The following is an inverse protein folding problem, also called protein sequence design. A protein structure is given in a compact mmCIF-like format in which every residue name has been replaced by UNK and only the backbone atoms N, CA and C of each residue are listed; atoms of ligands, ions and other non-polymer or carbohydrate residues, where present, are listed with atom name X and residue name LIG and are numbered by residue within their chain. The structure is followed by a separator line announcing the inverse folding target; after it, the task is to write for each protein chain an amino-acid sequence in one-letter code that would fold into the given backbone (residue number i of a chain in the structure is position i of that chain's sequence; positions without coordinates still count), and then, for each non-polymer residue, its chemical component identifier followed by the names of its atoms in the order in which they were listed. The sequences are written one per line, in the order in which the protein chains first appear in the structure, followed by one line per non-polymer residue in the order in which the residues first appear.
data_IF_851786440989
#
_entry.id   IF_851786440989
#
_cell.length_a   1.000
_cell.length_b   1.000
_cell.length_c   1.000
_cell.angle_alpha   90.00
_cell.angle_beta   90.00
_cell.angle_gamma   90.00
#
_symmetry.space_group_name_H-M   'P 1'
#
loop_
_entity.id
_entity.type
_entity.pdbx_description
1 polymer ?
#
# COMPACT_ATOMS: atom_id res chain seq x y z
N UNK A 1 -126.91 70.73 12.80
CA UNK A 1 -125.66 71.09 12.03
C UNK A 1 -124.34 70.19 11.70
N UNK A 2 -124.21 69.92 10.66
CA UNK A 2 -123.52 69.13 10.66
C UNK A 2 -121.96 69.56 10.46
N UNK A 3 -120.93 69.90 11.39
CA UNK A 3 -119.49 70.12 11.38
C UNK A 3 -119.08 69.40 10.40
N UNK A 4 -118.67 70.03 8.95
CA UNK A 4 -118.09 69.88 7.71
C UNK A 4 -116.49 69.68 8.84
N UNK A 5 -116.02 68.64 8.46
CA UNK A 5 -114.44 68.68 9.06
C UNK A 5 -113.96 69.77 8.29
N UNK A 6 -113.41 70.68 8.60
CA UNK A 6 -112.04 71.79 8.06
C UNK A 6 -111.02 71.65 8.56
N UNK A 7 -109.94 70.96 7.18
CA UNK A 7 -108.43 71.26 7.56
C UNK A 7 -107.98 72.46 8.46
N UNK A 8 -107.20 72.01 9.26
CA UNK A 8 -106.54 73.12 10.15
C UNK A 8 -104.90 73.25 10.09
N UNK A 9 -104.50 74.12 9.69
CA UNK A 9 -103.33 73.79 10.07
C UNK A 9 -102.36 74.31 11.18
N UNK A 10 -101.46 73.27 11.47
CA UNK A 10 -100.57 72.88 12.53
C UNK A 10 -99.51 72.65 12.72
N UNK A 11 -98.25 73.22 13.18
CA UNK A 11 -96.77 72.45 13.13
C UNK A 11 -96.83 71.62 14.19
N UNK A 12 -96.06 70.52 13.34
CA UNK A 12 -96.00 69.32 13.77
C UNK A 12 -93.93 68.82 14.00
N UNK A 13 -94.29 68.52 15.14
CA UNK A 13 -92.86 67.77 15.60
C UNK A 13 -92.98 65.85 15.82
N UNK A 14 -91.62 65.40 14.73
CA UNK A 14 -91.67 64.23 15.46
C UNK A 14 -90.31 63.56 16.84
N UNK A 15 -90.79 63.37 17.21
CA UNK A 15 -90.13 62.76 18.30
C UNK A 15 -90.12 60.90 18.14
N UNK A 16 -89.13 60.59 18.46
CA UNK A 16 -89.07 58.82 18.35
C UNK A 16 -90.12 57.90 18.96
N UNK A 17 -91.00 58.27 19.82
CA UNK A 17 -92.41 57.85 20.44
C UNK A 17 -93.48 58.70 20.47
N UNK A 18 -93.03 59.81 20.05
CA UNK A 18 -94.00 61.13 20.44
C UNK A 18 -94.40 61.84 19.04
N UNK A 19 -95.53 62.15 18.50
CA UNK A 19 -95.70 63.32 17.57
C UNK A 19 -96.45 64.65 17.97
N UNK A 20 -95.61 65.32 18.57
CA UNK A 20 -96.77 66.28 19.49
C UNK A 20 -96.98 67.25 17.63
N UNK A 21 -98.51 68.15 18.42
CA UNK A 21 -98.76 69.14 17.48
C UNK A 21 -98.73 70.55 17.61
N UNK A 22 -99.05 71.65 17.43
CA UNK A 22 -98.73 73.07 18.00
C UNK A 22 -99.46 74.18 17.03
N UNK A 23 -99.91 75.33 17.44
CA UNK A 23 -100.63 76.34 17.03
C UNK A 23 -99.76 77.18 16.03
N UNK A 24 -98.54 77.03 15.62
CA UNK A 24 -97.75 77.64 15.33
C UNK A 24 -96.23 77.20 15.30
N UNK A 25 -94.78 77.89 14.80
CA UNK A 25 -93.64 77.53 14.82
C UNK A 25 -93.20 77.55 16.28
N UNK A 26 -93.44 79.02 16.98
CA UNK A 26 -92.97 79.22 18.28
C UNK A 26 -92.81 77.95 19.12
N UNK A 27 -93.69 77.21 18.94
CA UNK A 27 -94.11 75.69 19.51
C UNK A 27 -94.82 76.11 21.02
N UNK A 28 -94.85 77.01 21.45
CA UNK A 28 -95.59 77.76 22.82
C UNK A 28 -97.16 77.43 23.12
N UNK A 29 -97.66 77.04 22.12
CA UNK A 29 -99.14 76.33 22.37
C UNK A 29 -99.15 75.23 21.70
N UNK A 30 -99.08 74.27 22.53
CA UNK A 30 -99.22 72.94 22.42
C UNK A 30 -100.62 72.68 22.05
N UNK A 31 -101.01 71.87 21.04
CA UNK A 31 -102.52 71.51 20.81
C UNK A 31 -102.71 70.01 21.45
N UNK A 32 -101.78 69.07 20.80
CA UNK A 32 -101.44 67.86 21.27
C UNK A 32 -100.49 67.10 20.95
N UNK A 33 -100.58 65.79 21.45
CA UNK A 33 -99.89 64.61 20.91
C UNK A 33 -100.61 63.67 20.80
N UNK A 34 -99.80 62.38 19.43
CA UNK A 34 -99.97 61.37 19.39
C UNK A 34 -98.80 60.38 19.77
N UNK A 35 -99.01 59.41 20.49
CA UNK A 35 -98.23 58.56 20.81
C UNK A 35 -97.95 57.38 19.51
N UNK A 36 -96.57 57.10 19.55
CA UNK A 36 -96.15 56.72 17.89
C UNK A 36 -95.11 55.19 18.63
N UNK A 37 -96.08 54.38 18.69
CA UNK A 37 -95.76 53.07 18.92
C UNK A 37 -95.77 52.22 17.90
N UNK A 38 -95.29 50.96 18.06
CA UNK A 38 -94.96 49.35 17.29
C UNK A 38 -96.65 49.43 16.94
N UNK A 39 -97.43 49.81 17.29
CA UNK A 39 -99.09 49.53 16.46
C UNK A 39 -100.05 50.45 15.57
N UNK A 40 -98.81 51.60 15.40
CA UNK A 40 -99.33 52.76 14.81
C UNK A 40 -99.16 52.30 13.27
N UNK A 41 -99.63 52.68 12.28
CA UNK A 41 -99.25 52.47 10.91
C UNK A 41 -99.74 53.61 10.04
N UNK A 42 -98.57 53.88 9.45
CA UNK A 42 -98.76 54.99 8.72
C UNK A 42 -99.35 54.71 6.76
N UNK A 43 -99.76 54.89 6.58
CA UNK A 43 -100.76 54.34 5.16
C UNK A 43 -100.58 55.95 3.92
N UNK A 44 -100.30 55.85 2.77
CA UNK A 44 -100.60 57.05 1.57
C UNK A 44 -101.26 56.87 1.33
N UNK A 45 -102.53 58.11 1.67
CA UNK A 45 -103.88 58.09 1.05
C UNK A 45 -104.17 58.53 -0.69
N UNK A 46 -104.15 57.76 -1.63
CA UNK A 46 -104.72 57.79 -2.78
C UNK A 46 -105.96 58.29 -2.96
N UNK A 47 -106.19 59.66 -3.97
CA UNK A 47 -107.72 60.57 -3.98
C UNK A 47 -108.48 59.66 -4.84
N UNK A 48 -109.69 59.31 -4.23
CA UNK A 48 -110.55 58.93 -4.72
C UNK A 48 -112.14 59.36 -5.54
N UNK A 49 -111.35 61.08 -5.42
CA UNK A 49 -111.74 62.11 -5.73
C UNK A 49 -111.77 62.11 -8.00
N UNK A 50 -111.39 61.25 -7.73
CA UNK A 50 -111.14 61.57 -10.19
C UNK A 50 -112.60 61.03 -10.66
N UNK A 51 -113.72 61.53 -10.01
CA UNK A 51 -115.24 61.33 -10.42
C UNK A 51 -116.15 62.40 -10.58
N UNK A 52 -115.29 64.04 -10.16
CA UNK A 52 -115.89 65.18 -10.71
C UNK A 52 -114.87 65.99 -11.48
N UNK A 53 -115.07 66.84 -13.04
CA UNK A 53 -114.44 67.78 -13.25
C UNK A 53 -114.49 68.46 -13.32
N UNK A 54 -114.17 69.35 -11.97
CA UNK A 54 -114.32 70.97 -11.40
C UNK A 54 -112.46 70.80 -10.85
N UNK A 55 -111.92 70.81 -11.41
CA UNK A 55 -110.31 71.70 -11.10
C UNK A 55 -109.84 72.69 -10.69
N UNK A 56 -110.03 73.25 -9.33
CA UNK A 56 -109.73 74.47 -9.40
C UNK A 56 -108.31 74.70 -9.25
N UNK A 57 -107.46 75.70 -9.86
CA UNK A 57 -106.54 76.11 -10.34
C UNK A 57 -105.49 76.02 -8.39
N UNK A 58 -104.54 75.37 -7.87
CA UNK A 58 -103.91 75.09 -7.09
C UNK A 58 -104.60 73.97 -5.94
N UNK A 59 -105.29 72.96 -6.26
CA UNK A 59 -105.55 71.92 -5.82
C UNK A 59 -104.35 70.28 -6.30
N UNK A 60 -103.56 70.26 -5.11
CA UNK A 60 -102.35 69.41 -5.22
C UNK A 60 -102.71 68.48 -4.43
N UNK A 61 -103.92 67.31 -5.37
CA UNK A 61 -104.52 66.31 -4.93
C UNK A 61 -103.49 65.10 -4.30
N UNK A 62 -101.75 65.29 -4.37
CA UNK A 62 -101.54 64.14 -4.10
C UNK A 62 -100.30 64.59 -2.34
N UNK A 63 -100.65 64.99 -1.59
CA UNK A 63 -99.90 65.54 -0.36
C UNK A 63 -100.98 64.78 0.88
N UNK A 64 -101.74 64.09 0.74
CA UNK A 64 -102.41 63.14 1.69
C UNK A 64 -101.84 61.96 2.30
N UNK A 65 -101.67 62.23 3.82
CA UNK A 65 -101.40 60.66 4.37
C UNK A 65 -102.41 60.17 5.82
N UNK A 66 -102.84 59.37 6.12
CA UNK A 66 -103.14 59.22 7.31
C UNK A 66 -102.47 58.06 8.69
N UNK A 67 -102.05 58.30 9.60
CA UNK A 67 -101.69 58.32 10.73
C UNK A 67 -102.85 57.34 11.52
N UNK A 68 -102.32 55.60 11.60
CA UNK A 68 -103.49 54.92 13.02
C UNK A 68 -102.88 54.88 13.91
N UNK A 69 -102.85 55.44 14.85
CA UNK A 69 -102.53 55.65 16.40
C UNK A 69 -104.04 55.99 17.28
N UNK A 70 -103.68 55.02 18.58
CA UNK A 70 -104.43 55.23 19.94
C UNK A 70 -106.16 55.25 19.50
N UNK A 71 -105.91 54.18 18.70
CA UNK A 71 -107.42 53.51 17.93
C UNK A 71 -107.94 55.14 17.15
N UNK A 72 -107.03 55.88 16.75
CA UNK A 72 -108.10 57.18 16.13
C UNK A 72 -107.06 56.92 14.54
N UNK A 73 -107.67 57.32 13.65
CA UNK A 73 -107.49 57.73 12.40
C UNK A 73 -107.04 59.22 12.25
N UNK A 74 -105.76 59.84 12.14
CA UNK A 74 -105.12 61.11 11.45
C UNK A 74 -104.67 61.19 10.54
N UNK A 75 -106.00 62.29 9.25
CA UNK A 75 -105.73 62.11 8.08
C UNK A 75 -104.81 63.62 8.24
N UNK A 76 -103.64 63.80 7.44
CA UNK A 76 -102.60 65.24 7.27
C UNK A 76 -102.70 65.19 5.84
N UNK A 77 -102.55 66.64 5.54
CA UNK A 77 -102.22 66.89 4.36
C UNK A 77 -100.81 67.57 4.68
N UNK A 78 -99.71 66.80 3.27
CA UNK A 78 -98.73 67.52 3.12
C UNK A 78 -98.95 68.96 2.71
N UNK A 79 -97.96 69.83 2.35
CA UNK A 79 -97.59 71.25 1.21
C UNK A 79 -97.27 70.54 -0.41
N UNK A 80 -96.83 69.45 -0.50
CA UNK A 80 -96.03 68.68 -1.62
C UNK A 80 -95.68 66.78 -0.93
N UNK A 81 -95.58 66.55 -2.18
CA UNK A 81 -95.08 65.04 -2.34
C UNK A 81 -93.70 64.73 -1.65
N UNK A 82 -92.81 65.51 -1.91
CA UNK A 82 -91.51 65.21 -0.79
C UNK A 82 -91.93 65.36 0.55
N UNK A 83 -92.26 66.51 0.50
CA UNK A 83 -92.75 66.78 2.54
C UNK A 83 -93.43 64.93 2.82
N UNK A 84 -94.20 64.70 1.85
CA UNK A 84 -95.24 63.63 2.24
C UNK A 84 -94.59 62.22 2.42
N UNK A 85 -93.68 61.94 1.38
CA UNK A 85 -92.82 61.09 1.75
C UNK A 85 -91.52 60.83 2.77
N UNK A 86 -91.29 62.43 3.16
CA UNK A 86 -90.32 62.41 4.44
C UNK A 86 -91.09 61.93 5.58
N UNK A 87 -92.01 62.60 5.75
CA UNK A 87 -93.09 62.26 7.18
C UNK A 87 -93.61 60.97 6.75
N UNK A 88 -93.98 60.50 5.78
CA UNK A 88 -93.88 59.14 5.87
C UNK A 88 -92.85 57.90 5.86
N UNK A 89 -91.91 58.43 6.09
CA UNK A 89 -90.79 57.53 5.73
C UNK A 89 -89.78 57.55 7.71
N UNK A 90 -90.07 59.07 7.35
CA UNK A 90 -89.79 59.41 9.50
C UNK A 90 -90.47 58.63 10.27
N UNK A 91 -92.26 58.47 9.87
CA UNK A 91 -92.85 57.91 10.37
C UNK A 91 -93.17 56.56 10.92
N UNK A 92 -92.60 56.22 9.49
CA UNK A 92 -92.48 54.56 9.76
C UNK A 92 -90.83 54.14 10.37
N UNK A 93 -89.94 54.88 9.98
CA UNK A 93 -88.54 54.96 10.72
C UNK A 93 -88.64 54.37 12.35
N UNK A 94 -89.80 55.83 12.64
CA UNK A 94 -89.89 55.88 14.17
C UNK A 94 -90.99 54.78 14.34
N UNK A 95 -91.87 53.90 14.25
CA UNK A 95 -92.28 52.92 14.74
C UNK A 95 -91.78 51.81 14.73
N UNK A 96 -91.27 51.80 13.89
CA UNK A 96 -90.39 50.32 13.56
C UNK A 96 -89.33 50.47 14.45
N UNK A 97 -88.95 51.40 15.07
CA UNK A 97 -87.91 51.70 15.98
C UNK A 97 -88.15 51.80 17.56
N UNK A 98 -90.12 52.19 17.83
CA UNK A 98 -90.43 52.34 19.18
C UNK A 98 -90.51 51.24 20.15
N UNK A 99 -90.32 49.93 19.40
CA UNK A 99 -89.63 48.66 20.36
C UNK A 99 -88.66 48.23 20.72
N UNK A 100 -87.83 49.31 20.76
CA UNK A 100 -86.53 48.98 21.15
C UNK A 100 -85.87 49.55 22.34
N UNK A 101 -85.28 48.75 22.97
CA UNK A 101 -84.80 49.59 24.55
C UNK A 101 -83.80 51.03 24.66
N UNK A 102 -83.27 51.28 23.12
CA UNK A 102 -82.41 52.12 23.34
C UNK A 102 -82.50 53.15 22.12
N UNK A 103 -82.08 54.35 21.91
CA UNK A 103 -82.17 55.50 21.22
C UNK A 103 -81.48 55.17 19.85
N UNK A 104 -81.95 55.00 18.23
CA UNK A 104 -81.85 54.75 17.51
C UNK A 104 -80.05 55.03 17.09
N UNK A 105 -79.49 55.97 17.54
CA UNK A 105 -78.46 57.11 17.34
C UNK A 105 -77.23 56.20 18.08
N UNK A 106 -77.99 55.69 19.24
CA UNK A 106 -76.76 55.20 20.52
C UNK A 106 -76.62 53.85 19.60
N UNK A 107 -77.77 53.14 18.65
CA UNK A 107 -76.87 51.56 18.36
C UNK A 107 -76.65 51.77 17.58
N UNK A 108 -76.54 53.14 16.41
CA UNK A 108 -75.44 52.96 15.20
C UNK A 108 -73.99 53.17 16.05
N UNK A 109 -74.07 54.14 16.54
CA UNK A 109 -72.80 54.81 17.85
C UNK A 109 -72.06 53.16 18.13
N UNK A 110 -72.71 52.46 18.70
CA UNK A 110 -71.90 50.86 19.21
C UNK A 110 -71.85 49.93 18.33
N UNK A 111 -72.72 49.83 16.89
CA UNK A 111 -72.56 49.32 15.98
C UNK A 111 -71.17 49.41 14.97
N UNK A 112 -70.98 50.86 15.19
CA UNK A 112 -69.49 51.54 14.51
C UNK A 112 -68.34 51.05 15.55
N UNK A 113 -68.77 50.91 16.68
CA UNK A 113 -67.20 50.68 18.37
C UNK A 113 -66.90 49.53 17.85
N UNK A 114 -68.28 48.74 17.63
CA UNK A 114 -68.17 47.24 17.30
C UNK A 114 -67.17 46.35 16.29
N UNK A 115 -67.27 47.35 14.59
CA UNK A 115 -66.90 46.51 13.57
C UNK A 115 -65.52 47.58 13.72
N UNK A 116 -64.86 48.61 14.17
CA UNK A 116 -63.80 49.12 14.35
C UNK A 116 -62.63 48.27 15.30
N UNK A 117 -63.68 47.76 16.77
CA UNK A 117 -63.12 46.53 17.78
C UNK A 117 -62.34 45.24 17.03
N UNK A 118 -63.29 45.09 16.18
CA UNK A 118 -63.30 43.98 15.50
C UNK A 118 -62.25 43.85 14.05
N UNK A 119 -61.82 44.66 13.38
CA UNK A 119 -60.74 44.97 12.81
C UNK A 119 -59.30 44.98 13.52
N UNK A 120 -59.77 45.68 14.47
CA UNK A 120 -58.38 46.51 15.31
C UNK A 120 -57.80 44.43 15.60
N UNK A 121 -58.99 43.80 16.22
CA UNK A 121 -58.63 42.52 16.72
C UNK A 121 -58.19 41.32 15.64
N UNK A 122 -58.63 41.81 14.44
CA UNK A 122 -58.11 40.65 13.08
C UNK A 122 -56.83 41.26 12.77
N UNK A 123 -56.43 42.37 12.95
CA UNK A 123 -55.36 42.65 12.54
C UNK A 123 -54.38 42.79 13.64
N UNK A 124 -54.50 42.72 14.61
CA UNK A 124 -53.82 42.32 15.74
C UNK A 124 -53.53 40.50 15.74
N UNK A 125 -54.33 39.84 15.33
CA UNK A 125 -54.18 37.92 15.23
C UNK A 125 -53.85 37.90 13.71
N UNK A 126 -53.80 39.17 12.77
CA UNK A 126 -52.83 38.74 11.67
C UNK A 126 -51.37 38.84 11.81
N UNK A 127 -50.84 39.91 12.79
CA UNK A 127 -49.74 40.57 12.78
C UNK A 127 -48.49 39.23 13.40
N UNK A 128 -49.78 38.93 14.55
CA UNK A 128 -49.31 37.59 15.68
C UNK A 128 -49.13 36.62 14.74
N UNK A 129 -49.83 36.04 13.99
CA UNK A 129 -49.83 35.05 12.91
C UNK A 129 -48.34 35.12 11.78
N UNK A 130 -48.02 36.60 11.74
CA UNK A 130 -47.37 37.12 11.01
C UNK A 130 -45.86 36.46 11.38
N UNK A 131 -45.80 37.22 13.06
CA UNK A 131 -44.93 37.21 13.54
C UNK A 131 -44.47 35.83 14.31
N UNK A 132 -45.17 34.54 14.49
CA UNK A 132 -45.36 33.17 14.60
C UNK A 132 -44.70 32.70 13.56
N UNK A 133 -45.18 33.06 12.58
CA UNK A 133 -44.62 31.93 10.79
C UNK A 133 -43.23 32.69 10.84
N UNK A 134 -42.71 34.32 11.22
CA UNK A 134 -41.47 34.37 10.83
C UNK A 134 -40.33 33.83 11.69
N UNK A 135 -40.98 33.91 12.74
CA UNK A 135 -40.08 33.18 14.05
C UNK A 135 -39.87 31.42 13.99
N UNK A 136 -40.69 30.98 13.29
CA UNK A 136 -41.04 29.17 13.15
C UNK A 136 -39.42 29.56 11.87
N UNK A 137 -40.22 30.11 10.98
CA UNK A 137 -38.84 30.04 9.57
C UNK A 137 -37.36 30.47 9.72
N UNK A 138 -37.05 31.28 10.95
CA UNK A 138 -35.82 31.85 11.07
C UNK A 138 -35.55 30.60 12.18
N UNK A 139 -36.23 30.04 13.00
CA UNK A 139 -35.77 29.07 13.62
C UNK A 139 -35.47 27.52 12.84
N UNK A 140 -36.01 27.47 12.10
CA UNK A 140 -35.75 26.40 10.94
C UNK A 140 -34.54 26.80 10.06
N UNK A 141 -34.27 28.00 9.44
CA UNK A 141 -32.90 28.10 8.85
C UNK A 141 -31.92 28.26 9.95
N UNK A 142 -31.79 28.47 11.45
CA UNK A 142 -30.64 27.71 12.45
C UNK A 142 -30.40 26.61 12.65
N UNK A 143 -31.80 25.57 12.81
CA UNK A 143 -31.09 24.15 12.78
C UNK A 143 -30.83 23.83 11.12
N UNK A 144 -31.14 24.14 10.30
CA UNK A 144 -30.50 24.20 8.82
C UNK A 144 -29.12 24.46 8.61
N UNK A 145 -28.87 25.65 9.19
CA UNK A 145 -27.17 26.18 9.75
C UNK A 145 -26.67 25.11 10.43
N UNK A 146 -26.89 25.13 11.36
CA UNK A 146 -26.60 23.73 12.50
C UNK A 146 -26.12 22.40 11.93
N UNK A 147 -27.18 22.16 11.35
CA UNK A 147 -27.10 20.64 10.44
C UNK A 147 -25.78 21.18 9.56
N UNK A 148 -26.13 21.82 8.47
CA UNK A 148 -24.71 22.26 7.50
C UNK A 148 -23.38 22.36 8.23
N UNK A 149 -23.10 23.17 9.26
CA UNK A 149 -21.79 23.25 10.18
C UNK A 149 -21.64 21.98 10.49
N UNK A 150 -22.23 21.31 11.19
CA UNK A 150 -22.12 20.19 11.72
C UNK A 150 -21.76 18.79 10.42
N UNK A 151 -22.20 18.89 9.71
CA UNK A 151 -21.77 18.04 8.35
C UNK A 151 -20.35 18.18 7.62
N UNK A 152 -20.22 19.60 7.59
CA UNK A 152 -19.01 20.35 7.04
C UNK A 152 -18.07 19.46 7.68
N UNK A 153 -18.30 19.78 9.44
CA UNK A 153 -17.00 19.59 10.22
C UNK A 153 -16.92 17.67 10.61
N UNK A 154 -17.93 17.47 10.34
CA UNK A 154 -17.82 15.28 9.62
C UNK A 154 -16.95 15.23 8.49
N UNK A 155 -17.58 15.83 7.38
CA UNK A 155 -16.75 15.78 6.27
C UNK A 155 -15.28 16.46 6.47
N UNK A 156 -14.94 17.44 7.20
CA UNK A 156 -13.37 17.73 7.47
C UNK A 156 -12.79 16.42 8.15
N UNK A 157 -13.25 16.12 9.28
CA UNK A 157 -12.63 15.16 9.92
C UNK A 157 -12.40 13.83 9.22
N UNK A 158 -13.64 13.30 8.69
CA UNK A 158 -13.39 12.29 7.69
C UNK A 158 -12.47 12.44 6.96
N UNK A 159 -12.03 13.78 5.89
CA UNK A 159 -11.39 13.66 5.13
C UNK A 159 -9.60 13.77 5.71
N UNK A 160 -9.78 14.48 6.80
CA UNK A 160 -8.24 14.55 7.74
C UNK A 160 -7.72 12.51 7.67
N UNK A 161 -9.06 11.83 8.06
CA UNK A 161 -8.55 10.63 8.56
C UNK A 161 -8.39 9.66 7.47
N UNK A 162 -8.94 9.88 6.52
CA UNK A 162 -8.47 9.56 4.66
C UNK A 162 -7.16 9.72 4.51
N UNK A 163 -6.57 11.38 4.79
CA UNK A 163 -5.27 11.67 4.10
C UNK A 163 -4.44 11.06 4.89
N UNK A 164 -4.50 10.85 6.72
CA UNK A 164 -3.65 10.26 7.48
C UNK A 164 -3.63 8.42 7.31
N UNK A 165 -4.44 8.16 6.95
CA UNK A 165 -4.71 6.93 6.33
C UNK A 165 -3.67 6.45 4.98
N UNK A 166 -4.38 7.18 3.90
CA UNK A 166 -3.11 7.37 2.57
C UNK A 166 -1.57 7.79 3.16
N UNK A 167 -1.50 8.15 3.95
CA UNK A 167 -0.22 8.60 4.33
C UNK A 167 0.24 7.33 4.89
N UNK A 168 0.06 6.63 6.15
CA UNK A 168 0.07 5.63 6.65
C UNK A 168 0.37 4.32 5.52
N UNK A 169 -0.55 4.00 4.70
CA UNK A 169 -0.17 3.33 3.42
C UNK A 169 1.04 3.04 2.30
N UNK A 170 0.84 5.11 2.27
CA UNK A 170 2.29 4.87 1.71
C UNK A 170 3.39 4.18 1.86
N UNK A 171 3.67 4.93 3.16
CA UNK A 171 4.74 4.70 3.82
C UNK A 171 5.06 2.95 4.24
N UNK A 172 3.73 1.93 4.08
CA UNK A 172 3.99 0.68 4.58
C UNK A 172 4.47 -0.18 3.33
N UNK A 173 3.51 0.76 2.01
CA UNK A 173 3.87 0.02 0.69
C UNK A 173 5.24 0.52 0.29
N UNK A 174 6.55 1.65 0.87
CA UNK A 174 7.92 1.77 0.73
C UNK A 174 8.62 0.68 1.63
N UNK A 175 7.76 0.52 2.58
CA UNK A 175 8.67 -0.50 3.86
C UNK A 175 8.88 -1.81 2.99
N UNK A 176 7.24 -2.14 2.38
CA UNK A 176 7.52 -2.97 1.99
C UNK A 176 8.08 -3.38 0.44
N UNK A 177 8.31 -2.55 -0.54
CA UNK A 177 9.10 -2.52 -1.87
C UNK A 177 10.74 -2.46 -1.69
N UNK A 178 10.74 -2.26 -0.37
CA UNK A 178 12.05 -2.59 0.22
C UNK A 178 12.26 -3.83 0.96
N UNK A 179 11.62 -4.33 1.11
CA UNK A 179 11.97 -5.66 1.95
C UNK A 179 11.79 -6.79 0.92
N UNK A 180 10.95 -6.54 -0.15
CA UNK A 180 10.98 -7.22 -1.30
C UNK A 180 12.17 -7.18 -2.16
N UNK A 181 12.50 -5.92 -2.35
CA UNK A 181 13.96 -5.63 -2.51
C UNK A 181 15.39 -6.65 -1.96
N UNK A 182 15.04 -6.11 -0.98
CA UNK A 182 16.41 -6.83 0.30
C UNK A 182 16.14 -8.66 -0.14
N UNK A 183 14.62 -9.26 -0.17
CA UNK A 183 14.72 -10.46 -0.06
C UNK A 183 15.29 -11.35 -1.10
N UNK A 184 14.63 -10.24 -2.41
CA UNK A 184 15.30 -11.05 -3.67
C UNK A 184 16.96 -11.13 -3.63
N UNK A 185 17.57 -10.00 -2.79
CA UNK A 185 18.75 -9.62 -3.10
C UNK A 185 19.31 -11.01 -2.66
N UNK A 186 18.92 -11.15 -1.17
CA UNK A 186 19.49 -12.52 -0.61
C UNK A 186 18.95 -13.96 -1.11
N UNK A 187 18.33 -14.19 -2.09
CA UNK A 187 17.54 -15.29 -2.48
C UNK A 187 18.86 -15.49 -3.99
N UNK A 188 19.20 -14.20 -4.54
CA UNK A 188 20.11 -14.43 -5.32
C UNK A 188 21.35 -14.23 -4.34
N UNK A 189 21.91 -13.84 -3.61
CA UNK A 189 23.11 -14.37 -2.81
C UNK A 189 23.26 -16.04 -2.80
N UNK A 190 22.30 -16.34 -2.37
CA UNK A 190 22.00 -17.90 -1.97
C UNK A 190 22.07 -18.53 -2.92
N UNK A 191 21.68 -18.24 -4.30
CA UNK A 191 21.67 -18.91 -5.79
C UNK A 191 23.65 -18.17 -6.15
N UNK A 192 24.23 -17.56 -5.90
CA UNK A 192 25.27 -17.50 -6.04
C UNK A 192 26.19 -17.83 -5.48
N UNK A 193 25.55 -18.01 -3.77
CA UNK A 193 26.64 -19.36 -3.13
C UNK A 193 26.85 -20.63 -3.83
N UNK A 194 25.49 -20.87 -4.15
CA UNK A 194 25.15 -22.17 -4.40
C UNK A 194 26.26 -22.55 -5.97
N UNK A 195 26.04 -21.38 -6.44
CA UNK A 195 26.99 -21.59 -7.60
C UNK A 195 28.84 -21.90 -7.12
N UNK A 196 28.56 -20.97 -6.76
CA UNK A 196 30.55 -21.12 -5.92
C UNK A 196 30.79 -22.61 -5.51
N UNK A 197 29.64 -22.76 -4.37
CA UNK A 197 30.02 -24.02 -4.09
C UNK A 197 29.70 -25.02 -5.00
N UNK A 198 29.28 -25.11 -5.84
CA UNK A 198 29.39 -25.74 -7.35
C UNK A 198 30.17 -26.03 -7.46
N UNK A 199 31.27 -24.95 -8.02
CA UNK A 199 32.35 -24.98 -8.91
C UNK A 199 33.63 -25.30 -8.02
N UNK A 200 33.89 -25.15 -6.76
CA UNK A 200 34.65 -25.63 -5.73
C UNK A 200 34.41 -26.71 -5.80
N UNK A 201 33.20 -27.32 -5.79
CA UNK A 201 33.50 -28.96 -6.01
C UNK A 201 33.80 -29.79 -6.99
N UNK A 202 33.67 -29.07 -8.02
CA UNK A 202 34.28 -29.60 -9.38
C UNK A 202 35.31 -29.24 -9.67
N UNK A 203 36.17 -28.61 -9.17
CA UNK A 203 37.49 -28.34 -9.08
C UNK A 203 38.20 -29.38 -8.38
N UNK A 204 37.77 -29.20 -7.02
CA UNK A 204 38.38 -30.38 -6.19
C UNK A 204 37.93 -31.87 -6.89
N UNK A 205 37.09 -32.26 -7.84
CA UNK A 205 37.39 -33.41 -8.44
C UNK A 205 37.99 -33.60 -9.41
N UNK A 206 38.47 -32.40 -9.73
CA UNK A 206 39.20 -32.57 -11.36
C UNK A 206 40.31 -32.29 -10.80
N UNK A 207 40.89 -32.01 -9.45
CA UNK A 207 41.83 -32.05 -8.75
C UNK A 207 42.30 -33.61 -8.05
N UNK A 208 41.30 -34.18 -7.33
CA UNK A 208 41.68 -35.49 -6.92
C UNK A 208 41.69 -36.16 -8.63
N UNK A 209 41.24 -36.48 -9.11
CA UNK A 209 41.45 -37.00 -10.53
C UNK A 209 42.74 -37.09 -11.05
N UNK A 210 42.78 -35.83 -11.12
CA UNK A 210 44.25 -35.32 -11.73
C UNK A 210 45.90 -36.78 -10.74
N UNK A 211 45.70 -36.41 -9.34
CA UNK A 211 46.11 -36.94 -8.26
C UNK A 211 46.07 -38.31 -8.70
N UNK A 212 44.70 -39.17 -8.71
CA UNK A 212 44.61 -40.41 -8.70
C UNK A 212 45.71 -40.90 -9.76
N UNK A 213 44.99 -40.19 -11.14
CA UNK A 213 45.87 -40.69 -12.45
C UNK A 213 47.57 -40.58 -12.55
N UNK A 214 47.89 -39.58 -11.09
CA UNK A 214 49.92 -39.59 -10.91
C UNK A 214 49.79 -40.09 -10.13
N UNK A 215 49.21 -40.71 -9.60
CA UNK A 215 49.42 -42.23 -8.07
C UNK A 215 49.27 -43.52 -8.91
N UNK A 216 48.64 -43.76 -9.58
CA UNK A 216 48.64 -44.81 -10.75
C UNK A 216 49.65 -44.87 -11.45
N UNK A 217 50.45 -43.65 -12.10
CA UNK A 217 51.46 -43.12 -12.97
C UNK A 217 52.62 -43.37 -11.96
N UNK A 218 52.78 -43.52 -11.08
CA UNK A 218 54.07 -43.66 -9.90
C UNK A 218 54.05 -45.17 -9.24
N UNK A 219 52.84 -45.66 -9.29
CA UNK A 219 53.16 -46.96 -8.94
C UNK A 219 53.02 -47.60 -10.46
N UNK A 220 52.94 -47.57 -11.60
CA UNK A 220 53.09 -48.50 -12.15
C UNK A 220 55.20 -48.19 -12.75
N UNK A 221 55.60 -46.86 -12.64
CA UNK A 221 56.71 -46.38 -12.51
C UNK A 221 57.71 -47.04 -11.63
N UNK A 222 57.24 -47.19 -10.39
CA UNK A 222 57.79 -48.21 -8.90
C UNK A 222 57.53 -49.76 -9.31
N UNK A 223 56.82 -49.88 -9.97
CA UNK A 223 56.27 -51.37 -10.35
C UNK A 223 57.57 -51.60 -11.33
N UNK A 224 57.77 -51.14 -12.70
CA UNK A 224 58.83 -50.85 -13.50
C UNK A 224 59.96 -50.75 -12.41
N UNK A 225 60.39 -50.19 -11.91
CA UNK A 225 61.70 -50.25 -11.16
C UNK A 225 61.87 -51.41 -10.54
N UNK A 226 61.04 -52.04 -9.68
CA UNK A 226 61.34 -53.32 -9.01
C UNK A 226 61.52 -54.20 -9.51
N UNK A 227 60.76 -54.49 -11.38
CA UNK A 227 61.00 -55.45 -12.07
C UNK A 227 62.65 -55.77 -11.96
N UNK A 228 62.77 -54.52 -12.94
CA UNK A 228 64.05 -54.02 -13.02
C UNK A 228 65.07 -54.29 -12.15
N UNK A 229 64.96 -53.97 -10.72
CA UNK A 229 65.94 -54.18 -9.85
C UNK A 229 65.68 -56.13 -9.64
N UNK A 230 64.66 -56.75 -9.86
CA UNK A 230 64.39 -58.21 -10.13
C UNK A 230 65.11 -58.76 -10.73
N UNK A 231 65.20 -58.51 -11.91
CA UNK A 231 66.04 -58.66 -13.22
C UNK A 231 67.67 -58.67 -12.68
N UNK A 232 67.54 -57.23 -12.51
CA UNK A 232 69.62 -57.34 -12.23
C UNK A 232 70.01 -58.37 -10.92
N UNK A 233 69.24 -58.62 -9.97
CA UNK A 233 69.31 -59.59 -8.89
C UNK A 233 69.90 -61.01 -9.20
N UNK A 234 68.99 -60.83 -10.10
CA UNK A 234 68.47 -62.87 -11.21
C UNK A 234 70.51 -62.47 -11.99
N UNK A 235 70.32 -61.77 -12.80
CA UNK A 235 71.43 -61.30 -13.24
C UNK A 235 72.92 -61.21 -12.47
N UNK A 236 72.96 -60.95 -11.32
CA UNK A 236 73.79 -60.59 -10.33
C UNK A 236 74.07 -62.25 -9.92
N UNK A 237 72.86 -62.92 -9.39
CA UNK A 237 73.35 -64.43 -8.81
C UNK A 237 73.92 -65.00 -10.37
N UNK A 238 73.13 -65.29 -11.47
CA UNK A 238 73.84 -65.84 -12.36
C UNK A 238 75.37 -65.50 -12.83
N UNK A 239 75.30 -64.50 -12.53
CA UNK A 239 77.08 -64.07 -12.54
C UNK A 239 78.10 -64.58 -11.45
N UNK A 240 77.01 -64.18 -10.26
CA UNK A 240 77.99 -65.30 -9.16
C UNK A 240 78.02 -67.05 -8.88
N UNK A 241 77.05 -67.21 -10.03
CA UNK A 241 77.09 -69.04 -10.18
C UNK A 241 78.11 -68.86 -11.47
N UNK A 242 78.20 -68.43 -12.34
CA UNK A 242 79.10 -68.38 -13.25
C UNK A 242 80.56 -68.37 -12.70
N UNK A 243 80.82 -66.80 -12.21
CA UNK A 243 81.90 -67.22 -11.24
C UNK A 243 82.53 -68.11 -10.43
N UNK A 244 81.42 -68.83 -9.90
CA UNK A 244 81.98 -69.54 -9.01
C UNK A 244 82.49 -71.15 -9.47
N UNK A 245 81.68 -71.26 -10.77
CA UNK A 245 82.10 -72.29 -12.33
C UNK A 245 83.33 -72.43 -12.36
N UNK A 246 83.28 -70.84 -12.39
CA UNK A 246 85.14 -70.41 -13.32
C UNK A 246 86.17 -71.02 -12.27
N UNK A 247 85.92 -70.05 -11.01
CA UNK A 247 86.84 -70.36 -9.50
C UNK A 247 86.99 -71.92 -9.45
N UNK A 248 85.67 -72.71 -9.47
CA UNK A 248 85.93 -73.90 -9.14
C UNK A 248 86.72 -74.71 -10.37
N UNK A 249 86.53 -74.57 -11.90
CA UNK A 249 87.55 -74.64 -12.67
C UNK A 249 89.11 -74.65 -12.64
N UNK A 250 88.91 -73.44 -12.15
CA UNK A 250 90.59 -72.85 -11.91
C UNK A 250 91.21 -73.44 -10.34
N UNK A 251 90.31 -73.64 -9.91
CA UNK A 251 90.82 -74.59 -8.53
C UNK A 251 90.66 -76.38 -9.18
N UNK A 252 90.33 -76.94 -10.34
CA UNK A 252 90.85 -78.03 -10.32
C UNK A 252 91.92 -78.10 -11.55
N UNK A 253 91.84 -76.65 -12.34
CA UNK A 253 93.21 -77.04 -12.76
C UNK A 253 94.44 -76.32 -12.25
N UNK A 254 94.29 -75.79 -10.76
CA UNK A 254 95.19 -75.81 -9.72
C UNK A 254 95.59 -77.01 -9.17
N UNK A 255 94.95 -77.53 -9.07
CA UNK A 255 95.38 -79.01 -8.39
C UNK A 255 95.79 -79.91 -9.53
N UNK A 256 95.13 -79.94 -10.53
CA UNK A 256 95.69 -80.92 -11.68
C UNK A 256 97.41 -80.45 -11.36
N UNK A 257 97.61 -78.94 -11.95
CA UNK A 257 99.08 -78.41 -11.97
C UNK A 257 99.76 -78.72 -10.72
N UNK A 258 99.48 -78.63 -9.73
CA UNK A 258 99.93 -79.20 -8.20
C UNK A 258 100.32 -80.61 -8.26
N UNK A 259 99.35 -81.62 -8.84
CA UNK A 259 99.72 -82.61 -8.48
C UNK A 259 100.77 -83.07 -9.80
N UNK A 260 100.14 -82.67 -11.40
CA UNK A 260 101.51 -82.89 -12.11
C UNK A 260 102.57 -82.41 -11.89
N UNK A 261 103.08 -80.83 -11.00
CA UNK A 261 103.80 -80.32 -10.24
C UNK A 261 104.79 -81.41 -9.28
N UNK A 262 103.95 -81.97 -8.74
CA UNK A 262 104.46 -83.25 -7.41
C UNK A 262 104.68 -84.22 -8.41
N UNK A 263 104.50 -84.67 -9.13
CA UNK A 263 104.63 -86.01 -10.41
C UNK A 263 105.76 -85.75 -11.28
N UNK A 264 106.03 -84.63 -11.88
CA UNK A 264 107.16 -83.69 -11.95
C UNK A 264 108.75 -83.78 -11.06
N UNK A 265 108.08 -83.64 -9.49
CA UNK A 265 108.95 -83.29 -8.47
C UNK A 265 109.18 -84.64 -8.13
N UNK A 266 108.49 -85.70 -8.10
CA UNK A 266 108.81 -86.65 -7.86
C UNK A 266 109.34 -87.69 -9.36
N UNK A 267 109.97 -87.36 -10.80
CA UNK A 267 110.13 -87.95 -11.64
C UNK A 267 111.79 -86.96 -11.33
N UNK A 268 111.71 -85.84 -10.90
CA UNK A 268 112.84 -85.43 -10.96
C UNK A 268 113.55 -86.01 -9.83
N UNK A 269 113.42 -86.00 -8.58
CA UNK A 269 113.56 -86.83 -7.60
C UNK A 269 114.07 -88.34 -7.73
N UNK A 270 113.49 -88.80 -8.61
CA UNK A 270 114.02 -90.41 -8.90
C UNK A 270 114.79 -90.51 -10.27
N UNK A 271 114.83 -89.18 -11.00
CA UNK A 271 115.84 -88.90 -11.75
C UNK A 271 117.38 -88.60 -11.40
N UNK A 272 117.41 -87.76 -9.81
CA UNK A 272 118.06 -87.61 -9.23
C UNK A 272 119.12 -88.74 -8.45
N UNK A 273 118.29 -89.32 -7.89
CA UNK A 273 118.73 -90.28 -7.51
C UNK A 273 118.97 -91.69 -8.49
N UNK A 274 118.62 -91.95 -9.89
CA UNK A 274 119.64 -92.52 -10.84
C UNK A 274 120.49 -91.65 -10.87
N UNK A 275 120.51 -90.65 -10.94
CA UNK A 275 121.77 -89.88 -10.72
C UNK A 275 122.87 -90.39 -10.06
N UNK A 276 122.52 -90.34 -8.58
CA UNK A 276 123.66 -90.58 -7.36
C UNK A 276 123.58 -92.31 -7.46
N UNK A 277 122.88 -93.07 -8.07
CA UNK A 277 123.21 -94.82 -8.60
C UNK A 277 124.32 -94.76 -9.70
N UNK A 278 124.11 -93.76 -10.64
CA UNK A 278 125.22 -93.69 -11.69
C UNK A 278 126.44 -92.68 -11.15
N UNK A 279 126.74 -92.28 -9.82
CA UNK A 279 127.74 -91.42 -9.61
C UNK A 279 128.39 -92.43 -8.47
N UNK A 280 127.30 -93.20 -7.54
CA UNK A 280 128.23 -94.75 -7.17
C UNK A 280 129.02 -95.83 -8.11
N UNK A 281 127.73 -95.99 -8.40
CA UNK A 281 128.47 -97.02 -9.82
C UNK A 281 129.69 -96.83 -10.42
N UNK A 282 129.79 -95.45 -10.92
CA UNK A 282 131.12 -94.97 -11.32
C UNK A 282 132.30 -94.24 -10.04
N UNK A 283 132.17 -94.61 -8.87
CA UNK A 283 133.26 -94.56 -7.76
C UNK A 283 134.04 -95.63 -7.42
N UNK A 284 133.87 -96.97 -8.07
CA UNK A 284 134.26 -98.53 -8.20
C UNK A 284 135.01 -99.00 -9.29
N UNK A 285 135.05 -97.62 -10.11
CA UNK A 285 136.53 -98.64 -10.88
C UNK A 285 137.77 -97.45 -11.98
N UNK A 286 138.66 -97.49 -11.36
CA UNK A 286 139.28 -96.31 -11.66
C UNK A 286 140.18 -96.31 -12.84
N UNK A 287 140.91 -95.29 -13.48
CA UNK A 287 142.06 -95.29 -14.53
C UNK A 287 141.78 -95.57 -15.69
N UNK A 288 141.93 -94.47 -17.06
CA UNK A 288 142.90 -94.08 -18.17
C UNK A 288 142.23 -93.79 -19.40
N UNK A 289 143.15 -92.46 -20.01
CA UNK A 289 143.23 -92.32 -21.43
C UNK A 289 141.75 -91.60 -22.05
N UNK A 290 142.28 -90.69 -22.89
CA UNK A 290 142.81 -90.35 -23.49
C UNK A 290 142.48 -89.08 -24.92
N UNK A 291 142.97 -88.01 -25.18
CA UNK A 291 142.90 -87.25 -26.93
C UNK A 291 141.50 -86.87 -26.76
N UNK A 292 141.92 -85.70 -27.08
CA UNK A 292 141.50 -84.60 -28.04
C UNK A 292 140.93 -84.90 -29.84
N UNK A 293 141.18 -84.62 -30.66
CA UNK A 293 140.48 -82.53 -30.63
C UNK A 293 139.08 -82.03 -32.01
N UNK A 294 139.06 -80.59 -31.95
CA UNK A 294 138.58 -80.27 -32.82
C UNK A 294 137.04 -79.82 -33.18
N UNK A 295 136.58 -78.36 -33.27
CA UNK A 295 136.79 -77.36 -34.39
C UNK A 295 135.65 -77.46 -34.89
N UNK A 296 134.77 -75.89 -34.50
CA UNK A 296 134.73 -74.85 -35.30
C UNK A 296 134.39 -74.88 -36.85
N UNK A 297 132.81 -74.50 -37.42
CA UNK A 297 132.71 -73.73 -38.29
C UNK A 297 131.38 -72.77 -38.17
N UNK A 298 131.27 -71.86 -38.78
CA UNK A 298 130.61 -70.96 -38.78
C UNK A 298 128.95 -70.65 -39.58
N UNK A 299 128.37 -70.29 -39.70
CA UNK A 299 127.41 -69.14 -40.54
C UNK A 299 126.45 -69.28 -41.36
N UNK A 300 125.15 -68.68 -41.34
CA UNK A 300 124.03 -68.33 -41.98
C UNK A 300 123.06 -69.14 -42.38
N UNK A 301 121.62 -68.04 -42.49
CA UNK A 301 120.95 -68.03 -42.98
C UNK A 301 120.34 -68.75 -44.16
N UNK A 302 119.07 -68.76 -44.51
CA UNK A 302 117.58 -68.16 -44.84
C UNK A 302 117.27 -68.96 -45.74
N UNK A 303 115.66 -68.32 -45.60
CA UNK A 303 113.93 -68.42 -46.12
C UNK A 303 113.58 -69.95 -46.49
N UNK A 304 112.44 -70.09 -46.49
CA UNK A 304 111.67 -68.80 -47.24
C UNK A 304 110.16 -69.62 -46.60
N UNK A 305 109.18 -69.09 -46.52
CA UNK A 305 107.59 -68.80 -46.96
C UNK A 305 106.72 -69.33 -45.27
N UNK A 306 105.91 -69.00 -45.59
CA UNK A 306 104.45 -68.35 -46.33
C UNK A 306 103.19 -67.92 -44.76
N UNK A 307 102.91 -66.59 -45.07
CA UNK A 307 101.69 -66.54 -45.14
C UNK A 307 100.70 -65.38 -44.19
N UNK A 308 100.35 -64.16 -44.46
CA UNK A 308 99.25 -63.57 -43.90
C UNK A 308 99.08 -62.14 -42.54
N UNK A 309 99.98 -61.65 -42.61
CA UNK A 309 99.29 -59.35 -43.03
C UNK A 309 97.96 -59.53 -41.40
N UNK A 310 97.93 -58.48 -41.22
CA UNK A 310 98.55 -57.33 -41.22
C UNK A 310 97.92 -55.67 -40.12
N UNK A 311 98.67 -54.62 -39.93
CA UNK A 311 97.99 -53.26 -39.63
C UNK A 311 97.01 -52.85 -38.56
N UNK A 312 96.88 -51.49 -38.18
CA UNK A 312 96.85 -50.65 -38.52
C UNK A 312 95.24 -49.92 -38.37
N UNK A 313 95.34 -48.77 -37.73
CA UNK A 313 93.93 -47.62 -37.57
C UNK A 313 92.74 -47.34 -36.82
N UNK A 314 92.63 -46.54 -36.61
CA UNK A 314 91.57 -45.38 -36.79
C UNK A 314 90.29 -45.76 -37.08
N UNK A 315 89.54 -44.68 -36.10
CA UNK A 315 89.04 -43.21 -37.03
C UNK A 315 87.63 -42.98 -36.14
N UNK A 316 87.71 -41.42 -36.01
CA UNK A 316 87.02 -40.61 -36.14
C UNK A 316 85.25 -41.03 -35.97
N UNK A 317 84.23 -39.98 -35.62
CA UNK A 317 83.89 -38.23 -35.78
C UNK A 317 83.23 -37.84 -34.90
N UNK A 318 82.98 -36.79 -33.99
CA UNK A 318 82.17 -35.41 -34.66
C UNK A 318 80.73 -35.55 -34.56
N UNK A 319 80.25 -34.45 -34.01
CA UNK A 319 80.53 -33.39 -33.63
C UNK A 319 78.69 -33.01 -32.89
N UNK A 320 78.66 -32.16 -31.53
CA UNK A 320 78.34 -30.78 -31.99
C UNK A 320 78.40 -30.05 -30.46
N UNK A 321 79.07 -29.48 -29.94
CA UNK A 321 78.62 -28.06 -29.39
C UNK A 321 77.32 -27.75 -28.93
N UNK A 322 77.73 -27.19 -27.70
CA UNK A 322 77.80 -25.99 -26.68
C UNK A 322 76.39 -24.75 -26.65
N UNK A 323 76.41 -24.28 -25.43
CA UNK A 323 76.13 -23.05 -25.09
C UNK A 323 75.34 -22.59 -24.21
N UNK A 324 75.83 -21.73 -22.90
CA UNK A 324 75.18 -20.34 -21.99
C UNK A 324 74.81 -19.70 -22.89
N UNK A 325 74.11 -18.64 -22.98
CA UNK A 325 73.84 -17.25 -22.81
C UNK A 325 72.61 -17.20 -23.13
N UNK A 326 72.06 -15.95 -22.48
CA UNK A 326 71.15 -14.76 -22.15
C UNK A 326 70.96 -14.15 -23.62
N UNK A 327 68.99 -14.20 -23.55
CA UNK A 327 68.40 -13.00 -23.63
C UNK A 327 67.75 -12.54 -25.17
N UNK A 328 66.65 -11.94 -25.31
CA UNK A 328 65.66 -11.22 -25.84
C UNK A 328 64.46 -11.88 -26.87
N UNK A 329 63.62 -11.55 -26.58
CA UNK A 329 62.53 -10.89 -27.27
C UNK A 329 62.18 -10.47 -28.70
N UNK A 330 61.04 -11.10 -29.52
CA UNK A 330 60.12 -10.09 -29.94
C UNK A 330 58.87 -11.33 -30.46
N UNK A 331 57.52 -11.05 -30.25
CA UNK A 331 56.27 -10.62 -31.00
C UNK A 331 56.24 -11.71 -32.27
N UNK A 332 54.76 -12.41 -31.79
CA UNK A 332 53.10 -12.07 -32.15
C UNK A 332 52.37 -12.49 -32.28
N UNK A 333 51.55 -12.66 -31.16
CA UNK A 333 49.69 -13.09 -31.64
C UNK A 333 48.59 -13.11 -30.40
N UNK A 334 47.96 -12.00 -30.57
CA UNK A 334 47.18 -11.53 -30.06
C UNK A 334 45.78 -12.15 -29.19
N UNK A 335 45.82 -11.94 -28.16
CA UNK A 335 44.46 -11.69 -27.16
C UNK A 335 45.00 -11.45 -25.99
N UNK A 336 43.79 -9.80 -26.34
CA UNK A 336 43.40 -9.05 -25.51
C UNK A 336 42.65 -9.77 -23.88
N UNK A 337 42.80 -10.11 -22.87
CA UNK A 337 41.71 -10.08 -21.61
C UNK A 337 42.01 -8.68 -20.83
N UNK A 338 41.13 -8.01 -21.08
CA UNK A 338 41.07 -6.82 -20.09
C UNK A 338 41.23 -7.40 -18.56
N UNK A 339 42.33 -7.18 -17.60
CA UNK A 339 41.88 -7.88 -16.16
C UNK A 339 41.60 -5.98 -15.59
N UNK A 340 40.18 -5.75 -15.74
CA UNK A 340 39.34 -4.41 -14.88
C UNK A 340 39.94 -4.69 -13.60
N UNK A 341 40.43 -4.20 -12.87
CA UNK A 341 40.47 -3.06 -11.38
C UNK A 341 39.13 -4.12 -10.39
N UNK A 342 39.85 -4.25 -9.44
CA UNK A 342 39.26 -4.57 -8.24
C UNK A 342 39.03 -3.29 -7.46
N UNK A 343 38.18 -2.67 -7.08
CA UNK A 343 38.10 -1.66 -6.23
C UNK A 343 38.64 -2.05 -4.62
N UNK A 344 39.70 -1.61 -3.89
CA UNK A 344 40.16 -1.92 -2.59
C UNK A 344 38.69 -1.20 -1.74
N UNK A 345 38.46 -2.54 -0.83
CA UNK A 345 37.47 -2.26 0.29
C UNK A 345 38.98 -1.58 1.41
N UNK A 346 38.31 -0.05 2.05
CA UNK A 346 39.08 0.60 3.04
C UNK A 346 37.79 1.37 3.45
N UNK A 347 37.22 0.93 4.52
CA UNK A 347 36.95 2.09 5.72
C UNK A 347 35.82 1.38 6.43
N UNK A 348 36.08 0.07 7.64
CA UNK A 348 35.12 -0.43 8.54
C UNK A 348 36.05 0.93 9.89
N UNK A 349 35.54 2.16 10.18
CA UNK A 349 35.57 2.50 10.91
C UNK A 349 34.62 1.57 12.37
N UNK A 350 35.10 1.45 13.29
CA UNK A 350 34.21 0.91 14.82
C UNK A 350 33.27 1.71 15.25
N UNK A 351 32.23 1.21 15.36
CA UNK A 351 31.50 2.20 16.29
C UNK A 351 30.11 1.08 16.33
N UNK A 352 30.64 0.56 17.48
CA UNK A 352 30.17 -0.01 18.87
C UNK A 352 28.85 0.04 19.15
N UNK A 353 27.89 -1.07 18.67
CA UNK A 353 26.35 -1.18 19.44
C UNK A 353 26.37 -1.37 20.87
N UNK A 354 26.00 -0.81 21.44
CA UNK A 354 26.07 -1.01 22.76
C UNK A 354 24.26 -0.75 23.73
N UNK A 355 23.59 -1.25 23.82
CA UNK A 355 22.35 -1.16 24.58
C UNK A 355 21.61 0.27 24.74
N UNK A 356 19.96 0.06 24.10
CA UNK A 356 19.33 0.38 24.72
C UNK A 356 18.34 -0.09 24.66
N UNK A 357 17.46 -1.24 24.69
CA UNK A 357 16.23 -1.85 24.93
C UNK A 357 16.03 -1.46 26.43
N UNK A 358 14.83 -0.75 26.38
CA UNK A 358 13.42 -0.80 27.53
C UNK A 358 13.14 0.70 27.83
N UNK A 359 12.07 0.73 27.51
CA UNK A 359 10.62 1.94 27.67
C UNK A 359 9.95 2.52 27.15
N UNK A 360 8.76 1.57 26.23
CA UNK A 360 7.79 2.25 26.27
C UNK A 360 6.61 2.40 27.53
N UNK A 361 6.34 3.15 27.66
CA UNK A 361 4.87 3.86 29.22
C UNK A 361 3.82 2.92 28.83
N UNK A 362 3.38 2.10 29.37
CA UNK A 362 2.04 1.36 30.11
C UNK A 362 1.06 2.58 30.57
N UNK A 363 0.81 3.02 29.89
CA UNK A 363 -0.31 4.32 30.53
C UNK A 363 -1.62 4.13 29.60
N UNK A 364 -1.41 4.25 28.50
CA UNK A 364 -2.82 4.45 27.40
C UNK A 364 -4.07 3.28 27.33
N UNK A 365 -3.48 2.12 28.41
CA UNK A 365 -4.64 0.89 27.92
C UNK A 365 -5.53 0.95 28.81
N UNK A 366 -5.34 1.65 29.78
CA UNK A 366 -6.55 1.27 31.09
C UNK A 366 -7.68 2.45 31.18
N UNK A 367 -7.69 3.20 30.37
CA UNK A 367 -8.88 4.52 30.19
C UNK A 367 -9.74 4.63 29.27
N UNK A 368 -9.66 2.87 28.48
CA UNK A 368 -10.70 2.90 27.45
C UNK A 368 -11.50 1.60 27.26
N UNK A 369 -11.01 0.80 28.81
CA UNK A 369 -11.94 -0.50 29.33
C UNK A 369 -12.89 -0.16 30.21
N UNK A 370 -12.57 1.44 30.56
CA UNK A 370 -13.46 1.69 31.87
C UNK A 370 -14.53 2.22 31.29
N UNK A 371 -14.68 2.92 30.22
CA UNK A 371 -16.04 3.72 29.68
C UNK A 371 -16.90 2.46 28.72
N UNK A 372 -16.39 1.48 28.23
CA UNK A 372 -17.15 -0.17 27.91
C UNK A 372 -17.57 -0.40 29.19
N UNK A 373 -17.38 -0.62 30.16
CA UNK A 373 -18.20 -1.13 31.70
C UNK A 373 -19.32 -0.54 31.89
N UNK A 374 -19.21 0.82 31.95
CA UNK A 374 -20.14 1.89 32.61
C UNK A 374 -21.52 1.81 32.14
N UNK A 375 -21.56 1.73 30.73
CA UNK A 375 -22.51 1.57 29.66
C UNK A 375 -23.50 -0.14 30.08
N UNK A 376 -23.19 -0.88 30.76
CA UNK A 376 -24.04 -2.06 31.18
C UNK A 376 -24.70 -2.35 32.65
N UNK A 377 -24.91 -1.11 33.58
CA UNK A 377 -25.45 -0.82 34.81
C UNK A 377 -26.59 0.04 34.62
N UNK A 378 -27.42 -0.31 33.64
CA UNK A 378 -28.69 0.48 33.67
C UNK A 378 -29.88 -0.44 34.29
N UNK A 379 -30.78 -0.42 35.16
CA UNK A 379 -31.93 -1.37 35.10
C UNK A 379 -32.88 -1.47 34.41
N UNK A 380 -33.28 -1.70 33.37
CA UNK A 380 -34.48 -2.01 33.35
C UNK A 380 -35.69 -1.73 33.89
N UNK A 381 -36.79 -0.73 33.81
CA UNK A 381 -37.34 -0.32 34.67
C UNK A 381 -38.63 -0.96 33.89
N UNK A 382 -39.36 -1.60 34.25
CA UNK A 382 -40.74 -2.12 34.28
C UNK A 382 -41.71 -0.85 33.66
N UNK A 383 -42.47 -1.36 32.17
CA UNK A 383 -43.91 -1.19 32.50
C UNK A 383 -43.86 -2.28 31.39
#
# INVERSE_FOLDING_TARGET
MDFLPAYREHFFVLQPNLLSFYNGTSQREKRGDIVVDGQCRVEVLEDVSNRIPIKSPGSKSHSKFQLFAQEKNYIFQAPDHRTRLQWVSSLKTSINQSGHPFRYQRRLAETRRLMRQEEKEKLDVELLKQTDTMEETRAQLELEKQARINAEVQAETLMEQCALESEKTAELEKIRTQLESLLDEERQAKKDEETVRRLQARILNEEWERRDFLEKLQEEQKNMLEEERKKRSEFEKMQQDKENQLNEAQKRKKTKRANIGQEVLEAQIKVKEQEREKDLEKEASSRLTTLNPSASFYVRNRGERSAYTPMRSASMRETSYSRSIRRRNRNNDSVSITISQAPSTSNIQEAIISESITKIPQEAVTEEIATLNESRKRPLSVL
#
